data_IF_655130245583
#
_entry.id   IF_655130245583
#
_cell.length_a   1.000
_cell.length_b   1.000
_cell.length_c   1.000
_cell.angle_alpha   90.00
_cell.angle_beta   90.00
_cell.angle_gamma   90.00
#
_symmetry.space_group_name_H-M   'P 1'
#
loop_
_entity.id
_entity.type
_entity.pdbx_description
1 polymer ?
#
# COMPACT_ATOMS: atom_id res chain seq x y z
N UNK A 1 16.60 -33.92 31.13
CA UNK A 1 15.28 -34.55 31.86
C UNK A 1 14.02 -33.96 32.01
N UNK A 2 13.78 -32.72 32.81
CA UNK A 2 12.57 -31.99 33.19
C UNK A 2 11.94 -31.53 31.95
N UNK A 3 12.72 -30.79 30.82
CA UNK A 3 12.12 -30.67 29.76
C UNK A 3 11.17 -31.92 28.70
N UNK A 4 11.33 -33.08 28.84
CA UNK A 4 11.10 -33.96 28.26
C UNK A 4 9.71 -34.42 28.90
N UNK A 5 9.97 -34.69 30.19
CA UNK A 5 8.31 -34.66 31.03
C UNK A 5 7.34 -33.55 30.47
N UNK A 6 7.76 -32.50 30.56
CA UNK A 6 6.72 -31.23 30.79
C UNK A 6 6.12 -31.31 28.99
N UNK A 7 6.64 -31.84 28.25
CA UNK A 7 6.94 -31.79 27.01
C UNK A 7 5.75 -33.02 26.49
N UNK A 8 5.77 -34.36 27.28
CA UNK A 8 4.96 -35.89 27.35
C UNK A 8 3.84 -35.60 27.87
N UNK A 9 3.59 -34.39 29.43
CA UNK A 9 2.29 -34.07 29.76
C UNK A 9 1.60 -33.27 28.69
N UNK A 10 2.03 -32.49 28.37
CA UNK A 10 1.48 -31.79 27.52
C UNK A 10 0.67 -32.52 26.15
N UNK A 11 1.64 -33.41 25.72
CA UNK A 11 1.01 -34.25 24.38
C UNK A 11 0.13 -35.53 25.39
N UNK A 12 0.37 -35.81 26.52
CA UNK A 12 -0.71 -36.78 27.06
C UNK A 12 -2.32 -36.40 26.91
N UNK A 13 -2.80 -35.11 27.09
CA UNK A 13 -3.88 -34.73 26.63
C UNK A 13 -5.06 -35.02 25.51
N UNK A 14 -4.21 -35.61 24.49
CA UNK A 14 -4.91 -36.38 23.18
C UNK A 14 -5.46 -37.95 23.56
N UNK A 15 -4.81 -38.61 24.64
CA UNK A 15 -5.41 -40.02 24.98
C UNK A 15 -6.72 -39.60 25.80
N UNK A 16 -7.94 -40.36 25.41
CA UNK A 16 -9.59 -40.11 26.10
C UNK A 16 -9.59 -41.13 27.29
N UNK A 17 -8.50 -41.09 28.11
CA UNK A 17 -8.95 -41.79 29.56
C UNK A 17 -7.90 -41.84 30.65
N UNK A 18 -7.28 -40.35 30.36
CA UNK A 18 -6.10 -40.08 31.45
C UNK A 18 -6.66 -38.64 32.22
N UNK A 19 -6.14 -37.83 33.23
CA UNK A 19 -6.65 -36.87 33.95
C UNK A 19 -5.97 -35.59 32.66
N UNK A 20 -7.00 -34.81 32.17
CA UNK A 20 -5.92 -34.22 31.25
C UNK A 20 -6.00 -32.68 31.39
N UNK A 21 -4.85 -32.45 31.24
CA UNK A 21 -4.59 -30.93 31.70
C UNK A 21 -5.05 -29.95 30.76
N UNK A 22 -5.82 -30.34 30.05
CA UNK A 22 -6.70 -29.52 28.59
C UNK A 22 -7.99 -28.86 29.19
N UNK A 23 -8.89 -29.25 30.80
CA UNK A 23 -9.93 -29.26 31.28
C UNK A 23 -9.59 -27.69 32.08
N UNK A 24 -8.02 -27.64 33.22
CA UNK A 24 -7.99 -26.79 33.44
C UNK A 24 -7.39 -26.11 32.75
N UNK A 25 -6.39 -26.20 31.52
CA UNK A 25 -5.84 -25.20 30.77
C UNK A 25 -7.34 -24.25 30.34
N UNK A 26 -8.49 -24.96 30.04
CA UNK A 26 -9.22 -23.95 29.20
C UNK A 26 -10.02 -23.35 30.12
N UNK A 27 -10.53 -23.89 31.42
CA UNK A 27 -10.61 -23.25 32.54
C UNK A 27 -9.63 -21.76 32.99
N UNK A 28 -8.30 -21.81 32.89
CA UNK A 28 -7.63 -20.91 33.20
C UNK A 28 -7.73 -19.87 31.96
N UNK A 29 -7.63 -20.19 31.03
CA UNK A 29 -8.38 -19.26 29.36
C UNK A 29 -9.28 -18.31 29.40
N UNK A 30 -10.68 -19.23 30.01
CA UNK A 30 -11.54 -18.97 30.39
C UNK A 30 -11.81 -17.41 31.39
N UNK A 31 -11.33 -17.86 32.28
CA UNK A 31 -10.76 -16.90 33.45
C UNK A 31 -10.17 -15.73 33.36
N UNK A 32 -8.84 -15.83 33.06
CA UNK A 32 -7.78 -14.79 31.92
C UNK A 32 -9.04 -14.36 31.33
N UNK A 33 -9.55 -14.39 30.24
CA UNK A 33 -10.11 -13.98 29.28
C UNK A 33 -11.75 -13.10 30.02
N UNK A 34 -11.57 -13.45 30.99
CA UNK A 34 -12.93 -12.19 31.52
C UNK A 34 -12.48 -11.28 32.62
N UNK A 35 -11.31 -11.87 32.94
CA UNK A 35 -10.52 -10.82 34.03
C UNK A 35 -9.97 -9.69 32.73
N UNK A 36 -8.99 -10.19 32.32
CA UNK A 36 -8.29 -9.11 31.32
C UNK A 36 -9.00 -8.46 30.71
N UNK A 37 -9.84 -7.97 30.39
CA UNK A 37 -10.90 -6.96 29.67
C UNK A 37 -11.11 -5.63 30.77
N UNK A 38 -11.31 -6.36 32.10
CA UNK A 38 -11.46 -5.92 33.14
C UNK A 38 -10.15 -5.25 33.84
N UNK A 39 -9.47 -5.57 34.21
CA UNK A 39 -8.02 -5.29 34.19
C UNK A 39 -7.17 -4.09 33.12
N UNK A 40 -7.54 -4.04 31.72
CA UNK A 40 -6.85 -3.07 31.25
C UNK A 40 -8.01 -2.08 31.03
N UNK A 41 -8.18 -0.88 31.32
CA UNK A 41 -8.74 0.58 31.24
C UNK A 41 -8.85 0.72 29.56
N UNK A 42 -10.13 1.04 29.88
CA UNK A 42 -10.08 1.29 28.47
C UNK A 42 -9.76 2.13 27.47
N UNK A 43 -8.87 3.46 28.54
CA UNK A 43 -8.21 4.27 28.58
C UNK A 43 -6.85 4.11 28.05
N UNK A 44 -6.17 2.68 28.36
CA UNK A 44 -5.10 2.46 27.90
C UNK A 44 -4.73 1.40 26.91
N UNK A 45 -6.20 1.34 25.85
CA UNK A 45 -6.29 0.70 24.53
C UNK A 45 -4.61 1.42 23.65
N UNK A 46 -3.63 1.06 23.86
CA UNK A 46 -2.69 1.73 23.18
C UNK A 46 -3.08 2.34 21.70
N UNK A 47 -3.00 3.57 21.53
CA UNK A 47 -3.49 4.08 19.97
C UNK A 47 -2.15 3.42 19.29
N UNK A 48 -3.00 2.68 18.26
CA UNK A 48 -2.42 2.12 16.63
C UNK A 48 -1.99 3.07 16.26
N UNK A 49 -0.68 3.43 15.83
CA UNK A 49 0.05 4.43 14.84
C UNK A 49 -1.56 4.06 13.23
N UNK A 50 -2.22 4.89 12.86
CA UNK A 50 -2.69 4.84 11.49
C UNK A 50 -2.03 3.87 10.67
N UNK A 51 -1.13 3.80 10.38
CA UNK A 51 -0.40 3.39 9.41
C UNK A 51 -0.05 1.72 10.05
N UNK A 52 0.08 1.68 11.01
CA UNK A 52 0.08 0.12 11.67
C UNK A 52 -1.23 -0.58 11.25
N UNK A 53 -2.54 0.36 11.80
CA UNK A 53 -4.01 -0.35 11.40
C UNK A 53 -4.09 -0.65 10.23
N UNK A 54 -3.49 0.44 9.05
CA UNK A 54 -3.72 -0.06 7.92
C UNK A 54 -3.43 -1.10 6.62
N UNK A 55 -1.31 -0.89 7.29
CA UNK A 55 -0.83 -2.44 6.89
C UNK A 55 -1.16 -3.41 7.61
N UNK A 56 -1.63 -3.71 8.83
CA UNK A 56 -1.68 -4.88 9.85
C UNK A 56 -2.69 -5.88 8.71
N UNK A 57 -3.39 -5.84 8.06
CA UNK A 57 -4.19 -6.36 6.97
C UNK A 57 -3.51 -7.30 6.03
N UNK A 58 -2.24 -6.35 5.59
CA UNK A 58 -1.64 -6.74 4.15
C UNK A 58 -1.03 -8.52 4.54
N UNK A 59 -1.58 -9.53 3.48
CA UNK A 59 -1.54 -10.80 3.12
C UNK A 59 -0.15 -11.10 2.73
N UNK A 60 0.78 -9.87 2.08
CA UNK A 60 1.81 -10.28 1.57
C UNK A 60 2.11 -10.85 0.67
N UNK A 61 0.45 -10.91 -0.50
CA UNK A 61 0.76 -11.74 -1.79
C UNK A 61 1.19 -11.40 -2.97
N UNK A 62 2.19 -9.65 -2.84
CA UNK A 62 2.57 -9.45 -4.43
C UNK A 62 2.05 -9.02 -5.23
N UNK A 63 0.39 -8.93 -5.30
CA UNK A 63 -0.68 -8.34 -6.24
C UNK A 63 -0.31 -6.94 -6.28
N UNK A 64 0.15 -6.33 -5.64
CA UNK A 64 0.15 -5.09 -5.81
C UNK A 64 1.60 -4.61 -6.79
N UNK A 65 2.70 -5.23 -6.61
CA UNK A 65 3.73 -5.08 -7.44
C UNK A 65 3.66 -5.54 -9.02
N UNK A 66 2.90 -6.83 -9.27
CA UNK A 66 2.73 -6.54 -10.22
C UNK A 66 2.05 -5.56 -11.51
N UNK A 67 1.13 -4.79 -10.55
CA UNK A 67 0.32 -4.24 -11.62
C UNK A 67 1.00 -2.04 -11.21
N UNK A 68 2.37 -2.25 -10.29
CA UNK A 68 3.04 -0.97 -10.28
C UNK A 68 3.78 -0.63 -11.53
N UNK A 69 3.76 0.66 -12.16
CA UNK A 69 4.60 0.69 -13.50
C UNK A 69 5.70 1.34 -12.83
N UNK A 70 6.23 1.78 -11.23
CA UNK A 70 7.40 2.12 -11.12
C UNK A 70 8.04 0.21 -10.55
N UNK A 71 7.41 -0.35 -10.68
CA UNK A 71 8.01 -1.89 -10.18
C UNK A 71 8.18 -2.06 -11.54
N UNK A 72 8.01 -1.98 -12.47
CA UNK A 72 8.47 -2.33 -13.88
C UNK A 72 9.87 -1.80 -14.32
N UNK A 73 9.56 -0.16 -14.48
CA UNK A 73 11.03 0.97 -14.79
C UNK A 73 11.78 0.70 -13.53
N UNK A 74 11.87 0.72 -11.86
CA UNK A 74 12.73 0.77 -11.30
C UNK A 74 12.77 -0.04 -10.00
N UNK A 75 12.24 -1.61 -10.67
CA UNK A 75 11.85 -2.64 -9.92
C UNK A 75 13.32 -2.81 -9.25
N UNK A 76 14.25 -2.92 -10.22
CA UNK A 76 15.61 -3.18 -10.23
C UNK A 76 16.66 -2.55 -9.00
N UNK A 77 15.92 -1.25 -8.91
CA UNK A 77 16.64 -0.99 -7.34
C UNK A 77 15.99 -1.01 -6.49
N UNK A 78 14.60 -2.07 -6.57
CA UNK A 78 14.33 -2.54 -5.17
C UNK A 78 13.30 -1.14 -4.01
N UNK A 79 14.15 -0.23 -4.29
CA UNK A 79 13.40 0.79 -3.32
C UNK A 79 12.14 1.39 -3.86
N UNK A 80 11.76 1.69 -5.22
CA UNK A 80 10.27 2.54 -5.28
C UNK A 80 9.43 1.22 -5.89
N UNK A 81 9.27 0.56 -5.20
CA UNK A 81 8.10 -0.96 -5.08
C UNK A 81 6.95 -0.35 -4.30
N UNK A 82 5.89 -1.12 -4.24
CA UNK A 82 4.69 -0.59 -3.20
C UNK A 82 5.10 -1.32 -2.04
N UNK A 83 5.81 -3.20 -1.81
CA UNK A 83 5.87 -3.87 -0.77
C UNK A 83 7.52 -2.63 0.17
N UNK A 84 7.96 -2.52 -1.00
CA UNK A 84 8.95 -1.39 -0.14
C UNK A 84 8.40 0.04 0.39
N UNK A 85 7.61 0.52 -0.09
CA UNK A 85 7.16 1.54 0.46
C UNK A 85 5.74 1.21 1.84
N UNK A 86 5.47 0.02 1.47
CA UNK A 86 4.92 -0.40 2.80
C UNK A 86 5.31 -0.92 3.76
N UNK A 87 6.63 -1.59 3.63
CA UNK A 87 7.97 -1.89 4.55
C UNK A 87 8.28 -0.36 5.49
N UNK A 88 8.54 0.84 4.37
CA UNK A 88 8.88 2.04 4.81
C UNK A 88 7.43 2.42 5.62
N UNK A 89 6.78 2.80 5.42
CA UNK A 89 5.46 3.01 6.33
C UNK A 89 5.39 2.26 7.83
N UNK A 90 5.81 0.58 7.46
CA UNK A 90 5.96 -0.07 9.04
C UNK A 90 7.37 0.47 9.82
N UNK A 91 8.23 0.77 9.40
CA UNK A 91 9.66 1.19 9.96
C UNK A 91 8.98 2.69 10.78
N UNK A 92 8.27 3.78 9.93
CA UNK A 92 7.83 5.05 10.17
C UNK A 92 7.10 5.03 11.41
N UNK A 93 6.29 3.73 11.12
CA UNK A 93 5.31 3.61 12.09
C UNK A 93 5.42 3.16 13.48
N UNK A 94 6.89 2.05 13.44
CA UNK A 94 7.62 2.42 14.47
C UNK A 94 8.96 2.91 14.84
N UNK A 95 8.83 3.85 14.87
CA UNK A 95 9.87 4.75 15.14
C UNK A 95 11.35 4.30 14.60
N UNK A 96 11.52 3.68 13.57
CA UNK A 96 12.83 3.01 12.90
C UNK A 96 13.17 4.29 11.93
N UNK A 97 14.46 4.64 11.74
CA UNK A 97 14.61 5.39 10.83
C UNK A 97 14.90 4.85 9.51
N UNK A 98 14.55 5.80 8.52
CA UNK A 98 14.71 5.50 7.28
C UNK A 98 15.83 6.24 6.59
N UNK A 99 16.58 5.43 5.40
CA UNK A 99 17.41 5.98 4.87
C UNK A 99 16.96 7.47 3.86
N UNK A 100 17.93 8.30 3.18
CA UNK A 100 17.74 9.17 2.46
C UNK A 100 17.47 8.75 0.50
N UNK A 101 18.07 7.53 0.58
CA UNK A 101 17.67 6.64 -0.59
C UNK A 101 16.39 5.96 -0.50
N UNK A 102 16.16 5.56 0.56
CA UNK A 102 14.87 4.74 0.78
C UNK A 102 13.57 5.48 0.75
N UNK A 103 13.51 7.46 1.14
CA UNK A 103 12.85 8.38 0.72
C UNK A 103 12.69 8.44 -0.55
N UNK A 104 13.82 8.86 -1.25
CA UNK A 104 13.75 9.22 -2.78
C UNK A 104 13.13 8.09 -3.44
N UNK A 105 13.26 6.87 -3.48
CA UNK A 105 12.61 5.73 -3.63
C UNK A 105 11.06 5.47 -3.51
N UNK A 106 10.43 6.19 -2.61
CA UNK A 106 9.40 5.70 -1.78
C UNK A 106 8.70 7.12 -3.05
N UNK A 107 9.30 8.41 -3.31
CA UNK A 107 8.58 9.65 -3.75
C UNK A 107 8.22 9.39 -5.48
N UNK A 108 8.79 8.47 -5.92
CA UNK A 108 8.74 7.98 -7.40
C UNK A 108 6.90 7.77 -7.45
N UNK A 109 6.81 7.40 -6.63
CA UNK A 109 5.13 6.29 -6.73
C UNK A 109 4.40 7.53 -7.46
N UNK A 110 3.93 6.87 -8.40
CA UNK A 110 2.72 7.73 -9.51
C UNK A 110 1.50 8.20 -8.90
N UNK A 111 1.44 7.87 -7.77
CA UNK A 111 -0.26 7.85 -7.26
C UNK A 111 -1.39 7.31 -8.06
N UNK A 112 -0.94 6.27 -9.10
CA UNK A 112 -1.70 5.08 -9.84
C UNK A 112 -3.12 4.94 -9.50
N UNK A 113 -3.05 4.47 -8.11
CA UNK A 113 -3.90 3.72 -7.60
C UNK A 113 -4.44 2.30 -7.71
N UNK A 114 -3.53 1.73 -8.96
CA UNK A 114 -3.39 0.30 -9.28
C UNK A 114 -3.11 -0.58 -7.99
N UNK A 115 -2.07 -0.52 -7.30
CA UNK A 115 -1.98 -1.07 -6.14
C UNK A 115 -3.57 -1.12 -5.40
N UNK A 116 -3.72 -0.03 -4.99
CA UNK A 116 -5.03 -0.06 -4.11
C UNK A 116 -6.37 -1.20 -4.87
N UNK A 117 -6.64 -0.98 -5.60
CA UNK A 117 -7.34 -1.73 -6.84
C UNK A 117 -7.40 -2.86 -6.74
N UNK A 118 -6.11 -3.47 -6.73
CA UNK A 118 -5.65 -4.92 -7.00
C UNK A 118 -5.73 -5.51 -5.43
N UNK A 119 -6.10 -5.00 -4.18
CA UNK A 119 -5.38 -5.48 -3.15
C UNK A 119 -6.91 -6.15 -2.99
N UNK A 120 -6.34 -7.71 -2.25
CA UNK A 120 -7.08 -8.33 -2.20
C UNK A 120 -7.64 -8.41 -1.22
N UNK A 121 -7.21 -7.38 0.15
CA UNK A 121 -7.80 -6.88 1.96
C UNK A 121 -7.85 -5.93 1.52
N UNK A 122 -8.34 -4.88 0.15
CA UNK A 122 -8.66 -3.89 0.24
C UNK A 122 -7.70 -2.52 1.44
N UNK A 123 -6.54 -2.96 1.45
CA UNK A 123 -5.84 -1.73 1.65
C UNK A 123 -5.66 -0.45 0.73
N UNK A 124 -6.10 0.60 2.02
CA UNK A 124 -6.15 1.92 0.63
C UNK A 124 -4.09 2.68 0.88
N UNK A 125 -3.90 1.82 -0.37
CA UNK A 125 -1.75 1.47 0.09
C UNK A 125 -1.84 3.01 -0.76
N UNK A 126 -2.44 3.95 -1.87
CA UNK A 126 -2.21 5.15 -1.78
C UNK A 126 -2.27 6.16 -0.73
N UNK A 127 -3.42 6.03 0.19
CA UNK A 127 -3.75 7.06 1.25
C UNK A 127 -2.72 6.76 2.18
N UNK A 128 -2.31 5.66 2.47
CA UNK A 128 -1.11 4.65 3.21
C UNK A 128 0.15 5.70 2.72
N UNK A 129 0.44 5.78 1.53
CA UNK A 129 1.17 6.26 0.97
C UNK A 129 1.21 7.96 1.43
N UNK A 130 0.13 8.92 1.03
CA UNK A 130 0.56 9.87 1.61
C UNK A 130 0.17 10.18 3.02
N UNK A 131 -0.16 9.63 3.61
CA UNK A 131 0.49 9.72 5.15
C UNK A 131 1.52 9.50 5.77
N UNK A 132 2.38 8.72 5.09
CA UNK A 132 4.34 8.44 5.04
C UNK A 132 4.82 9.70 4.38
N UNK A 133 4.71 10.19 3.78
CA UNK A 133 5.02 11.05 3.08
C UNK A 133 4.66 12.80 3.72
N UNK A 134 3.32 12.65 4.66
CA UNK A 134 2.93 13.51 5.44
C UNK A 134 3.83 13.20 6.88
N UNK A 135 4.60 12.51 7.18
CA UNK A 135 5.26 11.94 8.16
C UNK A 135 6.41 12.96 8.53
N UNK A 136 6.83 13.69 9.82
CA UNK A 136 7.94 13.91 10.22
C UNK A 136 9.24 13.56 9.72
N UNK A 137 9.43 12.07 10.22
CA UNK A 137 10.56 11.03 9.93
C UNK A 137 10.65 11.08 8.82
N UNK A 138 9.77 10.98 7.76
CA UNK A 138 10.09 10.68 6.74
C UNK A 138 10.46 12.59 5.57
N UNK A 139 10.13 13.74 6.10
CA UNK A 139 10.14 14.90 5.66
C UNK A 139 12.18 15.27 5.44
N UNK A 140 12.65 14.93 6.89
CA UNK A 140 13.42 14.68 7.93
C UNK A 140 14.94 13.55 7.04
N UNK A 141 14.22 12.57 7.31
CA UNK A 141 14.92 11.53 5.97
C UNK A 141 15.06 12.07 4.44
N UNK A 142 14.06 12.49 4.15
CA UNK A 142 14.34 12.96 2.81
C UNK A 142 15.26 14.42 2.77
N UNK A 143 15.39 15.51 3.48
CA UNK A 143 15.66 16.06 3.44
C UNK A 143 15.72 17.30 2.44
N UNK A 144 15.44 17.54 1.14
CA UNK A 144 14.76 17.93 -0.02
C UNK A 144 13.77 19.20 0.92
N UNK A 145 14.12 20.42 -0.07
CA UNK A 145 13.49 21.33 -0.27
C UNK A 145 12.12 21.26 -1.19
N UNK A 146 10.87 21.85 -0.82
CA UNK A 146 9.90 21.46 -1.61
C UNK A 146 9.69 21.73 -3.23
N UNK A 147 11.03 22.80 -3.33
CA UNK A 147 11.56 23.31 -5.10
C UNK A 147 12.22 21.73 -5.65
N UNK A 148 13.30 21.38 -5.17
CA UNK A 148 13.96 19.82 -5.21
C UNK A 148 13.61 18.59 -5.35
N UNK A 149 12.11 18.38 -4.04
CA UNK A 149 11.48 17.63 -4.08
C UNK A 149 10.46 17.28 -5.79
N UNK A 150 9.43 18.80 -5.79
CA UNK A 150 9.58 18.61 -7.36
C UNK A 150 10.33 18.72 -8.48
N UNK A 151 11.21 18.94 -8.78
CA UNK A 151 12.35 18.76 -9.50
C UNK A 151 12.68 16.97 -9.27
N UNK A 152 12.81 17.00 -8.65
CA UNK A 152 13.39 15.02 -8.29
C UNK A 152 12.20 14.67 -8.80
N UNK A 153 10.75 14.53 -8.12
CA UNK A 153 9.85 13.95 -9.15
C UNK A 153 9.38 14.04 -10.58
N UNK A 154 9.49 15.23 -10.96
CA UNK A 154 9.46 15.75 -12.28
C UNK A 154 10.82 15.07 -12.70
N UNK A 155 11.75 14.67 -12.89
CA UNK A 155 12.91 14.39 -13.03
C UNK A 155 12.57 12.71 -13.82
N UNK A 156 12.24 11.97 -12.25
CA UNK A 156 11.74 10.40 -12.45
C UNK A 156 10.79 9.93 -13.13
N UNK A 157 9.75 11.36 -13.23
CA UNK A 157 8.80 11.27 -14.18
C UNK A 157 8.97 10.98 -15.67
N UNK A 158 9.55 12.12 -15.89
CA UNK A 158 10.60 11.94 -17.66
C UNK A 158 11.42 10.73 -17.77
N UNK A 159 12.27 10.03 -16.77
CA UNK A 159 12.33 8.78 -17.14
C UNK A 159 11.04 7.87 -17.30
N UNK A 160 10.54 7.64 -16.36
CA UNK A 160 8.65 6.69 -16.83
C UNK A 160 8.34 6.75 -17.95
N UNK A 161 8.25 8.21 -18.70
CA UNK A 161 7.78 8.51 -19.89
C UNK A 161 8.83 7.51 -21.46
N UNK A 162 9.83 8.29 -20.50
CA UNK A 162 11.23 7.55 -21.78
C UNK A 162 11.35 6.00 -22.29
N UNK A 163 10.62 5.33 -21.16
CA UNK A 163 10.18 3.56 -20.71
C UNK A 163 10.44 3.32 -21.69
N UNK A 164 11.25 2.16 -22.71
CA UNK A 164 10.47 1.60 -23.54
C UNK A 164 9.38 0.66 -23.32
N UNK A 165 8.68 0.39 -22.33
CA UNK A 165 7.51 -0.06 -21.51
C UNK A 165 6.47 0.53 -21.69
N UNK A 166 6.47 1.73 -21.62
CA UNK A 166 5.92 3.14 -21.38
C UNK A 166 5.74 4.16 -23.00
N UNK A 167 6.64 4.34 -23.49
CA UNK A 167 6.71 5.51 -24.33
C UNK A 167 5.98 5.40 -25.27
N UNK A 168 5.36 4.43 -26.04
CA UNK A 168 4.53 3.78 -26.97
C UNK A 168 2.93 4.47 -26.55
N UNK A 169 2.79 4.64 -25.09
CA UNK A 169 1.34 5.14 -24.52
C UNK A 169 1.64 6.33 -23.99
N UNK A 170 2.67 6.77 -23.52
CA UNK A 170 3.06 8.08 -23.11
C UNK A 170 3.34 9.00 -23.89
N UNK A 171 4.23 8.89 -24.95
CA UNK A 171 4.67 10.12 -26.27
C UNK A 171 3.91 9.83 -26.87
N UNK A 172 2.61 8.91 -27.27
CA UNK A 172 1.71 8.92 -28.34
C UNK A 172 1.07 9.91 -28.95
N UNK A 173 1.31 10.46 -30.44
CA UNK A 173 0.14 11.55 -30.27
C UNK A 173 -1.06 10.91 -30.31
N UNK A 174 -2.21 11.46 -29.52
CA UNK A 174 -3.71 11.06 -29.20
C UNK A 174 -3.93 11.98 -29.91
N UNK A 175 -4.15 11.98 -31.76
CA UNK A 175 -4.51 12.81 -32.44
C UNK A 175 -6.11 11.56 -33.40
N UNK A 176 -6.06 10.65 -33.03
CA UNK A 176 -7.05 9.93 -33.35
C UNK A 176 -8.74 10.31 -32.70
N UNK A 177 -9.75 10.28 -33.93
CA UNK A 177 -11.02 10.66 -33.86
C UNK A 177 -11.79 9.91 -32.77
N UNK A 178 -11.54 8.73 -32.15
CA UNK A 178 -11.83 8.06 -31.20
C UNK A 178 -11.24 8.47 -29.66
N UNK A 179 -10.22 9.13 -29.77
CA UNK A 179 -9.59 9.56 -28.45
C UNK A 179 -10.23 10.22 -27.59
N UNK A 180 -10.58 10.03 -25.85
CA UNK A 180 -11.45 11.00 -25.03
C UNK A 180 -11.00 12.62 -25.01
N UNK A 181 -9.51 13.24 -25.88
CA UNK A 181 -8.63 13.75 -26.01
C UNK A 181 -9.50 14.73 -26.91
N UNK A 182 -10.20 14.19 -27.74
CA UNK A 182 -11.44 15.38 -29.18
C UNK A 182 -12.41 15.65 -28.35
N UNK A 183 -13.19 15.16 -27.51
CA UNK A 183 -13.72 15.64 -26.35
C UNK A 183 -13.90 16.76 -25.96
N UNK A 184 -12.88 17.30 -25.62
CA UNK A 184 -12.90 18.12 -24.42
C UNK A 184 -13.13 18.04 -23.17
N UNK A 185 -13.21 16.51 -23.15
CA UNK A 185 -12.91 16.20 -21.67
C UNK A 185 -11.18 16.50 -21.04
N UNK A 186 -11.39 17.18 -20.03
CA UNK A 186 -10.37 17.84 -19.02
C UNK A 186 -9.86 16.78 -17.67
N UNK A 187 -8.70 16.03 -18.68
CA UNK A 187 -8.27 14.80 -17.50
C UNK A 187 -7.78 15.44 -16.12
N UNK A 188 -7.87 15.30 -15.24
CA UNK A 188 -7.40 16.14 -14.00
C UNK A 188 -6.81 14.80 -13.62
N UNK A 189 -4.51 14.52 -13.68
CA UNK A 189 -4.42 13.83 -13.08
C UNK A 189 -3.65 14.13 -11.70
N UNK A 190 -4.18 13.58 -10.58
CA UNK A 190 -3.16 14.04 -9.10
C UNK A 190 -2.00 14.24 -10.03
N UNK A 191 -0.93 15.17 -9.41
CA UNK A 191 0.72 15.25 -10.09
C UNK A 191 0.79 15.00 -11.58
N UNK A 192 -0.15 15.62 -12.57
CA UNK A 192 0.06 15.64 -13.90
C UNK A 192 0.45 14.35 -14.40
N UNK A 193 -0.26 13.35 -14.10
CA UNK A 193 0.39 11.82 -14.66
C UNK A 193 -0.95 11.41 -15.55
N UNK A 194 -0.83 11.22 -17.05
CA UNK A 194 -1.98 10.36 -17.69
C UNK A 194 -2.10 9.22 -17.01
N UNK A 195 -2.10 8.66 -16.21
CA UNK A 195 -2.72 7.40 -15.53
C UNK A 195 -3.08 7.31 -13.83
N UNK A 196 -2.28 8.23 -13.27
CA UNK A 196 -3.28 8.03 -11.99
C UNK A 196 -4.61 8.70 -12.30
N UNK A 197 -5.23 7.93 -11.44
CA UNK A 197 -7.06 7.80 -11.35
C UNK A 197 -7.59 8.19 -12.41
N UNK A 198 -7.88 7.95 -13.37
CA UNK A 198 -8.64 8.76 -14.68
C UNK A 198 -9.83 9.26 -14.34
N UNK A 199 -9.76 10.69 -13.84
CA UNK A 199 -10.82 11.05 -13.12
C UNK A 199 -11.56 12.24 -14.76
N UNK A 200 -12.53 11.74 -14.87
CA UNK A 200 -12.90 11.96 -15.89
C UNK A 200 -14.08 12.81 -15.34
N UNK A 201 -13.74 14.19 -15.57
CA UNK A 201 -14.54 15.58 -15.31
C UNK A 201 -16.12 15.69 -15.65
N UNK A 202 -17.22 14.86 -14.30
CA UNK A 202 -18.82 14.92 -14.74
C UNK A 202 -19.19 16.10 -15.33
N UNK A 203 -19.05 17.37 -15.11
CA UNK A 203 -18.92 18.39 -15.91
C UNK A 203 -18.95 18.52 -17.92
N UNK A 204 -18.40 17.88 -18.28
CA UNK A 204 -17.34 17.40 -19.59
C UNK A 204 -17.81 16.60 -20.16
N UNK A 205 -18.02 15.19 -19.30
CA UNK A 205 -18.05 14.27 -19.73
C UNK A 205 -19.63 13.98 -20.37
N UNK A 206 -19.47 13.94 -21.97
CA UNK A 206 -21.04 13.75 -22.35
C UNK A 206 -21.73 12.06 -22.32
N UNK A 207 -21.77 11.52 -21.46
CA UNK A 207 -22.13 10.07 -21.12
C UNK A 207 -22.42 9.14 -22.52
N UNK A 208 -21.32 8.95 -23.57
CA UNK A 208 -21.31 8.66 -24.53
C UNK A 208 -21.72 6.81 -24.61
N UNK A 209 -21.78 6.63 -23.45
CA UNK A 209 -21.69 4.86 -23.20
C UNK A 209 -21.02 4.06 -23.32
N UNK A 210 -19.64 4.67 -24.17
CA UNK A 210 -18.93 3.63 -24.07
C UNK A 210 -17.70 3.61 -22.50
N UNK A 211 -18.49 4.37 -21.58
CA UNK A 211 -17.95 3.90 -19.67
C UNK A 211 -19.01 3.19 -19.37
N UNK A 212 -19.77 2.25 -20.02
CA UNK A 212 -20.82 1.53 -19.60
C UNK A 212 -20.76 0.53 -18.67
N UNK A 213 -19.22 0.20 -18.13
CA UNK A 213 -18.75 -0.26 -17.01
C UNK A 213 -17.52 0.72 -16.23
N UNK A 214 -17.85 0.71 -14.89
CA UNK A 214 -16.14 1.80 -13.87
C UNK A 214 -15.01 1.78 -14.05
N UNK A 215 -14.88 0.97 -15.49
CA UNK A 215 -13.39 0.40 -15.85
C UNK A 215 -12.90 0.22 -17.68
N UNK A 216 -13.69 1.14 -18.16
CA UNK A 216 -13.77 1.09 -19.56
C UNK A 216 -12.68 2.03 -20.25
N UNK A 217 -11.57 2.97 -18.85
CA UNK A 217 -10.79 3.62 -19.26
C UNK A 217 -9.43 2.78 -19.13
N UNK A 218 -9.80 1.27 -19.17
CA UNK A 218 -8.63 0.22 -18.78
C UNK A 218 -8.31 -0.48 -19.92
N UNK A 219 -7.13 -0.12 -20.67
CA UNK A 219 -6.66 -0.09 -21.92
C UNK A 219 -7.28 0.01 -23.57
N UNK A 220 -6.80 0.66 -23.89
CA UNK A 220 -7.03 1.74 -25.62
C UNK A 220 -6.43 2.38 -25.83
N UNK A 221 -4.87 2.53 -25.58
CA UNK A 221 -4.36 3.39 -27.01
C UNK A 221 -3.16 2.39 -26.56
#
# INVERSE_FOLDING_TARGET
PFFDLGVKLLHKGRERNGFSLYSPGRLFWKLNKAVFPTVVPPGLKASRSPLLAINSACAECDSCERVCPTSDVFGLLGLATPITRRKTANRIANGVPISQEEALGFLVCTRCDNCTRVCPTDIPLTDMFDLVEGDKAFQQALGLTPAEKSEFVDRMWEVMKESPLYIDHTLAEQKEDKSHLQHGINIKYPRGFAYSELFIDPETCIHCGMCAHENACIYGA
#
